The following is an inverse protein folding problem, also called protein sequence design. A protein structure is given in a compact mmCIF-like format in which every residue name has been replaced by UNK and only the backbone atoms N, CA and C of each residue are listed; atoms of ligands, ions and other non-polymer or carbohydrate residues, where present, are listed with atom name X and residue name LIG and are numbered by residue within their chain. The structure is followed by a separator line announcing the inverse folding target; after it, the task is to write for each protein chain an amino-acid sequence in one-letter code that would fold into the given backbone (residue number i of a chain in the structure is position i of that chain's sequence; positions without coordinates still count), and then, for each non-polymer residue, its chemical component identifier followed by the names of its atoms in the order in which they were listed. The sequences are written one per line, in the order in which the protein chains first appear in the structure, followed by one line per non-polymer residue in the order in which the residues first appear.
data_IF_802935246023
#
_entry.id   IF_802935246023
#
_cell.length_a   1.000
_cell.length_b   1.000
_cell.length_c   1.000
_cell.angle_alpha   90.00
_cell.angle_beta   90.00
_cell.angle_gamma   90.00
#
_symmetry.space_group_name_H-M   'P 1'
#
loop_
_entity.id
_entity.type
_entity.pdbx_description
1 polymer ?
#
# COMPACT_ATOMS: atom_id res chain seq x y z
N UNK A 1 -6.03 3.04 -4.52
CA UNK A 1 -5.33 4.26 -3.72
C UNK A 1 -6.28 4.83 -1.75
N UNK A 2 -6.16 4.36 -1.15
CA UNK A 2 -6.54 4.35 -0.23
C UNK A 2 -6.61 5.85 0.70
N UNK A 3 -7.43 6.69 0.59
CA UNK A 3 -7.31 8.46 1.53
C UNK A 3 -7.96 8.40 2.50
N UNK A 4 -7.02 9.21 3.81
CA UNK A 4 -7.85 9.69 5.07
C UNK A 4 -6.96 11.10 5.42
N UNK A 5 -7.24 12.06 5.13
CA UNK A 5 -7.12 13.12 5.35
C UNK A 5 -5.65 13.59 5.09
N UNK A 6 -5.59 13.41 3.41
CA UNK A 6 -4.81 13.67 2.66
C UNK A 6 -4.44 15.12 1.56
N UNK A 7 -5.54 16.15 1.86
CA UNK A 7 -5.82 17.09 0.86
C UNK A 7 -4.31 17.79 0.19
N UNK A 8 -3.16 17.77 1.47
CA UNK A 8 -1.90 18.37 1.27
C UNK A 8 -1.45 17.42 0.53
N UNK A 9 -1.48 16.32 0.06
CA UNK A 9 -0.35 15.59 -0.80
C UNK A 9 -1.04 14.30 -1.33
N UNK A 10 -2.40 14.24 -1.44
CA UNK A 10 -2.75 12.82 -2.42
C UNK A 10 -2.76 13.28 -3.52
N UNK A 11 -3.09 15.24 -4.30
CA UNK A 11 -2.58 15.90 -4.96
C UNK A 11 -1.31 15.84 -6.01
N UNK A 12 -0.53 15.62 -5.29
CA UNK A 12 0.93 15.27 -5.81
C UNK A 12 1.26 13.83 -6.01
N UNK A 13 0.80 12.92 -5.71
CA UNK A 13 0.46 11.06 -5.73
C UNK A 13 0.09 11.28 -7.52
N UNK A 14 -1.30 11.47 -6.99
CA UNK A 14 -1.95 11.84 -7.90
C UNK A 14 -1.85 11.97 -9.84
N UNK A 15 -0.97 13.13 -9.26
CA UNK A 15 -0.68 13.79 -10.63
C UNK A 15 0.95 13.10 -11.13
N UNK A 16 1.40 11.85 -10.47
CA UNK A 16 2.30 11.32 -11.08
C UNK A 16 1.62 9.85 -11.76
N UNK A 17 0.25 9.90 -11.12
CA UNK A 17 -0.76 8.67 -11.54
C UNK A 17 -1.21 8.38 -12.71
N UNK A 18 -1.78 9.47 -12.79
CA UNK A 18 -2.56 10.02 -13.87
C UNK A 18 -2.14 10.51 -15.25
N UNK A 19 -2.67 9.43 -16.29
CA UNK A 19 -2.08 9.21 -17.46
C UNK A 19 -0.50 8.71 -17.78
N UNK A 20 -0.27 7.76 -16.82
CA UNK A 20 0.63 7.01 -16.52
C UNK A 20 0.54 6.12 -17.38
N UNK A 21 1.35 5.21 -18.37
CA UNK A 21 1.33 4.19 -19.60
C UNK A 21 0.60 2.94 -18.76
N UNK A 22 1.03 2.87 -17.71
CA UNK A 22 0.83 1.07 -17.87
C UNK A 22 -0.12 1.03 -16.37
N UNK A 23 -0.91 2.36 -16.25
CA UNK A 23 -2.23 2.90 -15.15
C UNK A 23 -3.80 2.68 -16.24
N UNK A 24 -4.32 1.38 -16.49
CA UNK A 24 -5.71 1.60 -17.15
C UNK A 24 -7.04 2.68 -16.19
N UNK A 25 -6.97 1.96 -14.74
CA UNK A 25 -7.78 2.71 -13.83
C UNK A 25 -6.90 3.51 -12.70
N UNK A 26 -7.62 4.19 -12.33
CA UNK A 26 -7.46 4.70 -10.97
C UNK A 26 -8.44 4.81 -10.09
N UNK A 27 -8.56 4.18 -8.66
CA UNK A 27 -9.80 4.03 -8.05
C UNK A 27 -8.98 4.93 -6.41
N UNK A 28 -9.07 5.81 -6.16
CA UNK A 28 -9.31 6.40 -4.47
C UNK A 28 -10.27 6.40 -3.62
N UNK A 29 -10.33 5.90 -2.50
CA UNK A 29 -11.13 5.22 -1.60
C UNK A 29 -11.04 6.07 -0.61
N UNK A 30 -11.90 7.05 -0.40
CA UNK A 30 -11.52 8.18 0.66
C UNK A 30 -12.44 7.68 1.77
N UNK A 31 -11.31 7.53 2.83
CA UNK A 31 -11.97 6.24 4.05
C UNK A 31 -12.59 7.84 5.04
N UNK A 32 -13.68 8.44 5.05
CA UNK A 32 -14.29 9.22 5.58
C UNK A 32 -13.78 10.37 6.05
N UNK A 33 -12.30 11.17 5.02
CA UNK A 33 -11.72 12.47 5.71
C UNK A 33 -12.71 13.33 6.04
N UNK A 34 -12.14 14.23 6.80
CA UNK A 34 -12.81 15.69 7.48
C UNK A 34 -12.18 16.83 6.68
N UNK A 35 -10.88 16.40 6.00
CA UNK A 35 -9.92 17.86 5.54
C UNK A 35 -10.78 17.73 4.02
N UNK A 36 -10.58 18.41 3.26
CA UNK A 36 -10.76 18.83 1.43
C UNK A 36 -10.19 17.92 0.90
N UNK A 37 -9.75 16.20 0.98
CA UNK A 37 -9.33 14.86 0.69
C UNK A 37 -9.89 14.77 -0.80
N UNK A 38 -11.65 14.95 -0.57
CA UNK A 38 -11.92 14.55 -1.71
C UNK A 38 -11.98 16.00 -2.72
N UNK A 39 -12.34 17.22 -2.65
CA UNK A 39 -12.57 18.08 -3.04
C UNK A 39 -11.14 18.14 -4.14
N UNK A 40 -9.89 17.72 -3.27
CA UNK A 40 -8.84 17.83 -3.91
C UNK A 40 -8.85 16.75 -5.11
N UNK A 41 -9.26 14.65 -4.66
CA UNK A 41 -9.19 14.17 -5.78
C UNK A 41 -10.52 14.28 -6.96
N UNK A 42 -11.32 15.21 -6.70
CA UNK A 42 -12.32 15.42 -8.00
C UNK A 42 -11.84 16.57 -8.99
N UNK A 43 -11.11 17.04 -9.05
CA UNK A 43 -9.97 17.62 -9.66
C UNK A 43 -9.23 17.27 -10.93
N UNK A 44 -8.72 15.78 -10.83
CA UNK A 44 -8.17 14.31 -11.39
C UNK A 44 -9.24 13.93 -12.00
N UNK A 45 -10.08 13.99 -13.27
CA UNK A 45 -10.64 13.57 -14.30
C UNK A 45 -10.39 11.90 -14.21
N UNK A 46 -8.90 11.64 -14.23
CA UNK A 46 -8.91 10.01 -14.74
C UNK A 46 -8.45 9.34 -13.17
N UNK A 47 -9.19 10.04 -12.19
CA UNK A 47 -9.70 9.14 -11.04
C UNK A 47 -10.65 9.12 -10.40
N UNK A 48 -11.35 7.74 -10.27
CA UNK A 48 -12.93 7.29 -9.31
C UNK A 48 -12.70 7.68 -8.38
N UNK A 49 -13.88 8.35 -7.42
CA UNK A 49 -13.74 8.57 -6.26
C UNK A 49 -14.76 7.82 -5.58
N UNK A 50 -14.64 7.21 -4.60
CA UNK A 50 -15.46 5.97 -3.41
C UNK A 50 -15.11 6.90 -2.36
N UNK A 51 -16.57 7.08 -1.68
CA UNK A 51 -16.62 7.87 -0.26
C UNK A 51 -17.38 7.25 1.09
N UNK A 52 -16.08 6.95 1.77
CA UNK A 52 -17.34 6.35 3.14
C UNK A 52 -17.69 7.53 3.63
N UNK A 53 -18.77 7.13 4.33
CA UNK A 53 -19.46 7.90 5.39
C UNK A 53 -18.67 8.16 6.95
N UNK A 54 -18.08 7.01 7.18
CA UNK A 54 -16.93 6.78 8.28
C UNK A 54 -15.81 6.50 7.95
N UNK A 55 -14.83 6.51 8.37
CA UNK A 55 -13.32 6.02 8.48
C UNK A 55 -13.42 4.08 8.95
N UNK A 56 -13.45 3.52 8.15
CA UNK A 56 -13.53 2.01 8.27
C UNK A 56 -11.92 1.44 8.12
N UNK A 57 -10.92 2.30 7.81
CA UNK A 57 -9.75 1.45 8.26
C UNK A 57 -9.16 1.30 6.38
N UNK A 58 -7.72 1.25 7.02
CA UNK A 58 -7.01 1.02 5.16
C UNK A 58 -7.66 -0.03 4.74
N UNK A 59 -7.69 -1.26 5.55
CA UNK A 59 -7.76 -2.85 5.27
C UNK A 59 -9.21 -2.96 4.31
N UNK A 60 -10.12 -2.39 4.82
CA UNK A 60 -11.53 -2.24 3.93
C UNK A 60 -11.50 -1.63 2.99
N UNK A 61 -10.74 -0.07 3.16
CA UNK A 61 -11.14 0.40 1.84
C UNK A 61 -10.00 0.16 1.02
N UNK A 62 -9.23 -0.57 1.39
CA UNK A 62 -8.24 -1.68 0.01
C UNK A 62 -9.46 -2.10 -0.47
N UNK A 63 -9.81 -2.92 0.16
CA UNK A 63 -10.60 -4.10 0.11
C UNK A 63 -12.02 -3.90 -1.19
N UNK A 64 -12.51 -2.69 -0.62
CA UNK A 64 -13.81 -1.70 -1.39
C UNK A 64 -12.96 -1.69 -2.65
N UNK A 65 -11.94 -0.94 -3.04
CA UNK A 65 -11.23 -0.52 -4.04
C UNK A 65 -11.52 -1.37 -4.70
N UNK A 66 -10.60 -2.59 -4.32
CA UNK A 66 -10.04 -4.25 -5.44
C UNK A 66 -11.55 -4.44 -6.12
N UNK A 67 -13.08 -4.65 -4.95
CA UNK A 67 -14.09 -4.79 -5.31
C UNK A 67 -14.60 -4.15 -6.69
N UNK A 68 -14.13 -3.22 -6.61
CA UNK A 68 -14.98 -1.47 -7.63
C UNK A 68 -14.03 -2.14 -9.00
N UNK A 69 -12.29 -2.69 -8.79
CA UNK A 69 -11.45 -2.30 -10.06
C UNK A 69 -11.85 -3.93 -10.73
N UNK A 70 -11.74 -3.34 -12.06
CA UNK A 70 -11.13 -4.43 -13.41
C UNK A 70 -10.08 -4.82 -13.79
N UNK A 71 -9.15 -4.26 -13.24
CA UNK A 71 -7.81 -4.44 -13.92
C UNK A 71 -7.42 -5.79 -13.10
N UNK A 72 -6.53 -6.99 -13.84
CA UNK A 72 -6.26 -8.05 -13.61
C UNK A 72 -4.75 -8.10 -12.81
N UNK A 73 -4.53 -7.00 -12.93
CA UNK A 73 -2.95 -6.26 -12.34
C UNK A 73 -3.44 -5.32 -11.01
N UNK A 74 -3.19 -5.35 -9.45
CA UNK A 74 -3.20 -4.40 -8.80
C UNK A 74 -2.32 -3.90 -8.17
N UNK A 75 -2.27 -2.29 -8.32
CA UNK A 75 -1.25 -1.70 -8.11
C UNK A 75 -1.90 -0.68 -6.39
N UNK A 76 -1.45 -1.41 -5.55
CA UNK A 76 -1.49 -0.70 -4.35
C UNK A 76 -1.16 0.38 -3.98
N UNK A 77 -1.36 1.72 -3.79
CA UNK A 77 -0.64 3.11 -3.77
C UNK A 77 -1.13 3.68 -2.28
N UNK A 78 -0.32 4.22 -1.65
CA UNK A 78 -0.40 5.07 -0.33
C UNK A 78 -0.50 6.08 -0.88
N UNK A 79 -1.62 7.44 -0.26
CA UNK A 79 -1.64 8.26 -0.81
C UNK A 79 -0.84 9.58 0.29
N UNK A 80 -0.22 9.01 0.61
CA UNK A 80 1.29 10.73 1.15
C UNK A 80 2.27 10.22 1.08
N UNK A 81 2.42 9.78 -0.07
CA UNK A 81 3.79 9.67 -0.54
C UNK A 81 4.73 11.09 -1.12
N UNK A 82 5.46 11.17 -1.07
CA UNK A 82 6.27 12.66 -1.61
C UNK A 82 7.73 12.00 -1.96
N UNK A 83 8.21 12.54 -3.28
CA UNK A 83 8.51 12.46 -4.38
C UNK A 83 8.37 11.31 -5.51
N UNK A 84 7.48 10.55 -5.32
CA UNK A 84 6.81 9.86 -6.33
C UNK A 84 7.36 10.32 -7.56
N UNK A 85 7.47 9.40 -9.07
CA UNK A 85 7.79 9.94 -10.46
C UNK A 85 6.96 8.87 -11.00
N UNK A 86 7.01 8.70 -12.38
CA UNK A 86 6.23 8.00 -13.14
C UNK A 86 7.17 6.85 -13.64
N UNK A 87 8.88 6.80 -13.08
CA UNK A 87 9.61 5.93 -13.56
C UNK A 87 9.72 5.30 -11.74
N UNK A 88 9.66 5.21 -10.80
CA UNK A 88 9.25 4.86 -9.78
C UNK A 88 7.73 3.80 -9.81
N UNK A 89 6.94 4.54 -10.68
CA UNK A 89 5.81 3.10 -11.00
C UNK A 89 6.15 2.25 -12.03
N UNK A 90 6.55 2.51 -12.97
CA UNK A 90 7.01 1.78 -13.96
C UNK A 90 7.65 0.87 -13.34
N UNK A 91 8.95 1.41 -12.66
CA UNK A 91 10.00 -0.11 -12.20
C UNK A 91 9.15 -0.67 -11.28
N UNK A 92 8.49 -0.26 -10.41
CA UNK A 92 7.27 -1.34 -9.56
C UNK A 92 6.42 -2.73 -10.28
N UNK A 93 6.01 -1.61 -11.31
CA UNK A 93 4.53 -2.82 -12.35
C UNK A 93 5.30 -3.79 -13.05
N UNK A 94 6.45 -3.47 -14.02
CA UNK A 94 7.38 -4.22 -15.04
C UNK A 94 7.57 -5.44 -15.02
N UNK A 95 7.91 -5.70 -13.92
CA UNK A 95 8.26 -6.74 -12.84
C UNK A 95 7.86 -8.28 -12.90
N UNK A 96 6.08 -7.52 -12.69
CA UNK A 96 4.56 -8.28 -12.50
C UNK A 96 4.14 -8.53 -14.05
N UNK A 97 3.72 -7.45 -14.78
CA UNK A 97 3.55 -7.33 -16.07
C UNK A 97 4.13 -8.50 -16.94
N UNK A 98 5.32 -8.19 -16.86
CA UNK A 98 5.95 -8.75 -17.36
C UNK A 98 6.60 -10.64 -17.32
N UNK A 99 5.72 -10.65 -15.85
CA UNK A 99 6.05 -12.30 -15.25
C UNK A 99 7.59 -12.60 -15.26
N UNK A 100 7.83 -11.59 -14.70
CA UNK A 100 9.52 -11.72 -13.66
C UNK A 100 9.08 -12.31 -12.60
N UNK A 101 8.23 -11.22 -11.79
CA UNK A 101 7.93 -11.97 -10.51
C UNK A 101 6.17 -11.92 -9.87
N UNK A 102 5.65 -12.33 -9.19
CA UNK A 102 4.13 -12.52 -9.27
C UNK A 102 3.75 -10.99 -8.01
N UNK A 103 4.68 -10.88 -7.48
CA UNK A 103 4.80 -9.60 -6.37
C UNK A 103 6.03 -9.00 -6.53
N UNK A 104 5.60 -7.27 -6.79
CA UNK A 104 7.01 -6.40 -6.11
C UNK A 104 6.15 -5.40 -5.26
N UNK A 105 7.46 -5.30 -4.46
CA UNK A 105 7.35 -4.54 -3.11
C UNK A 105 8.05 -2.88 -3.22
N UNK A 106 7.92 -2.18 -2.91
CA UNK A 106 8.88 -0.84 -3.00
C UNK A 106 9.43 -0.79 -1.41
N UNK A 107 10.55 -0.45 -1.45
CA UNK A 107 11.59 -0.15 -0.55
C UNK A 107 11.88 1.04 -0.86
N UNK A 108 11.55 2.14 0.25
CA UNK A 108 11.44 3.26 0.31
C UNK A 108 12.69 4.20 1.16
N UNK A 109 13.13 5.02 0.62
CA UNK A 109 14.41 5.70 1.35
C UNK A 109 14.20 6.16 2.95
N UNK A 110 12.76 6.45 3.26
CA UNK A 110 12.76 6.05 4.45
C UNK A 110 12.15 5.15 5.56
N UNK A 111 12.39 3.98 5.00
CA UNK A 111 11.90 2.82 5.47
C UNK A 111 12.70 2.54 6.65
N UNK A 112 12.43 1.86 7.47
CA UNK A 112 13.27 1.49 8.91
C UNK A 112 14.59 1.02 8.37
N UNK A 113 15.69 1.26 9.11
CA UNK A 113 17.34 0.70 8.65
C UNK A 113 17.37 -0.41 8.74
N UNK A 114 16.82 -1.17 9.49
CA UNK A 114 16.83 -2.98 9.45
C UNK A 114 16.17 -3.48 8.34
N UNK A 115 15.23 -2.81 7.87
CA UNK A 115 14.13 -3.26 6.85
C UNK A 115 15.10 -2.74 5.08
N UNK A 116 15.99 -1.74 5.18
CA UNK A 116 16.41 -1.44 4.08
C UNK A 116 18.14 -2.37 4.47
N UNK A 117 18.66 -2.67 5.61
CA UNK A 117 19.36 -3.41 5.48
C UNK A 117 19.40 -5.00 5.01
N UNK A 118 18.03 -5.29 5.34
CA UNK A 118 17.99 -6.27 4.76
C UNK A 118 17.51 -6.68 3.28
N UNK A 119 17.38 -5.48 2.55
CA UNK A 119 16.62 -5.27 1.06
C UNK A 119 14.93 -5.90 1.41
N UNK A 120 14.24 -5.74 1.99
CA UNK A 120 12.53 -5.78 2.30
C UNK A 120 12.16 -5.18 3.39
N UNK A 121 11.35 -4.51 2.92
CA UNK A 121 10.15 -3.83 3.95
C UNK A 121 8.46 -4.45 4.06
N UNK A 122 8.51 -5.27 4.83
CA UNK A 122 7.80 -6.31 4.28
C UNK A 122 6.28 -5.84 4.83
N UNK A 123 6.94 -4.39 5.54
CA UNK A 123 4.90 -3.43 5.58
C UNK A 123 4.89 -2.49 5.09
N UNK A 124 5.94 -2.69 3.75
CA UNK A 124 5.44 -1.03 2.98
C UNK A 124 3.88 -1.49 2.12
N UNK A 125 3.04 -0.52 2.16
CA UNK A 125 1.85 -0.43 1.79
C UNK A 125 1.95 0.04 0.29
N UNK A 126 3.14 -0.11 -0.82
CA UNK A 126 3.26 0.14 -2.72
C UNK A 126 3.45 -1.18 -3.06
N UNK A 127 2.54 -1.94 -3.51
CA UNK A 127 2.61 -3.29 -4.16
C UNK A 127 2.10 -3.20 -5.41
N UNK A 128 2.24 -4.37 -6.10
CA UNK A 128 1.79 -5.09 -7.02
C UNK A 128 1.74 -6.13 -7.17
N UNK A 129 0.50 -6.84 -7.74
CA UNK A 129 -0.03 -7.92 -7.51
C UNK A 129 -0.80 -8.49 -8.54
N UNK A 130 -0.53 -9.61 -9.43
CA UNK A 130 -2.14 -10.19 -9.37
C UNK A 130 -3.49 -10.38 -8.99
N UNK A 131 -4.72 -9.37 -9.43
CA UNK A 131 -5.78 -9.67 -8.64
C UNK A 131 -6.27 -10.97 -8.22
N UNK A 132 -5.87 -12.23 -8.78
CA UNK A 132 -5.50 -13.81 -8.26
C UNK A 132 -5.33 -13.94 -6.89
N UNK A 133 -4.52 -13.16 -6.67
CA UNK A 133 -3.77 -13.40 -4.78
C UNK A 133 -5.00 -12.69 -4.18
N UNK A 134 -6.19 -12.35 -4.40
CA UNK A 134 -6.52 -11.91 -3.29
C UNK A 134 -8.26 -11.95 -3.62
N UNK A 135 -8.28 -12.41 -4.77
CA UNK A 135 -10.38 -12.22 -5.19
C UNK A 135 -10.87 -13.10 -4.74
N UNK A 136 -10.66 -14.41 -3.65
CA UNK A 136 -11.29 -15.55 -2.66
C UNK A 136 -11.13 -14.55 -1.19
N UNK A 137 -9.84 -13.58 -1.36
CA UNK A 137 -9.92 -13.17 0.31
C UNK A 137 -10.58 -11.82 0.50
N UNK A 138 -11.64 -10.84 -0.28
CA UNK A 138 -11.85 -10.16 -0.17
C UNK A 138 -12.56 -9.82 1.88
N UNK A 139 -13.57 -11.04 1.58
CA UNK A 139 -14.41 -10.72 2.57
C UNK A 139 -13.66 -10.66 4.26
N UNK A 140 -12.72 -11.59 3.51
CA UNK A 140 -11.05 -11.39 4.99
C UNK A 140 -10.59 -10.11 5.34
N UNK A 141 -10.51 -9.66 4.26
CA UNK A 141 -9.98 -8.46 3.82
C UNK A 141 -10.27 -7.43 4.50
N UNK A 142 -11.71 -7.33 4.14
CA UNK A 142 -12.77 -6.56 4.71
C UNK A 142 -12.64 -6.30 6.44
N UNK A 143 -12.86 -7.20 7.09
CA UNK A 143 -12.72 -7.92 8.44
C UNK A 143 -11.31 -7.82 9.17
N UNK A 144 -10.64 -7.71 8.39
CA UNK A 144 -9.00 -7.14 9.34
C UNK A 144 -8.86 -5.70 9.83
N UNK A 145 -7.92 -6.22 10.86
CA UNK A 145 -8.14 -4.30 11.63
C UNK A 145 -7.52 -3.39 10.71
N UNK A 146 -7.44 -2.06 11.13
CA UNK A 146 -6.67 -1.05 10.27
C UNK A 146 -5.79 -1.34 9.63
N UNK A 147 -4.39 -1.58 10.45
CA UNK A 147 -3.32 -1.88 9.46
C UNK A 147 -2.81 -3.42 9.51
N UNK A 148 -3.62 -4.00 9.52
CA UNK A 148 -3.66 -5.36 9.33
C UNK A 148 -3.55 -6.36 7.99
N UNK A 149 -3.37 -5.30 6.83
CA UNK A 149 -3.21 -5.42 5.42
C UNK A 149 -2.00 -5.98 4.72
N UNK A 150 -1.02 -5.25 4.93
CA UNK A 150 0.12 -5.90 5.05
C UNK A 150 0.82 -7.27 4.96
N UNK A 151 0.51 -7.28 6.07
CA UNK A 151 1.18 -8.69 6.95
C UNK A 151 0.10 -9.77 6.41
N UNK A 152 -1.06 -9.94 6.25
CA UNK A 152 -1.88 -10.76 5.62
C UNK A 152 -1.75 -10.82 3.80
N UNK A 153 -1.54 -9.99 3.04
CA UNK A 153 -1.04 -9.89 1.77
C UNK A 153 0.22 -10.72 2.27
N UNK A 154 0.88 -10.65 2.65
CA UNK A 154 2.41 -11.49 2.98
C UNK A 154 2.10 -13.00 3.04
N UNK A 155 1.22 -13.21 4.14
CA UNK A 155 0.89 -14.75 4.35
C UNK A 155 -0.07 -15.46 3.03
N UNK A 156 -0.34 -14.69 2.59
CA UNK A 156 -0.88 -14.93 0.72
C UNK A 156 0.29 -15.19 -0.03
N UNK A 157 1.16 -14.75 -0.07
CA UNK A 157 2.08 -14.34 -0.62
C UNK A 157 3.42 -16.04 -0.30
N UNK A 158 3.59 -15.58 0.85
CA UNK A 158 4.11 -17.45 1.46
C UNK A 158 3.80 -18.60 1.13
N UNK A 159 2.13 -18.01 1.02
CA UNK A 159 1.40 -20.02 1.20
C UNK A 159 1.30 -20.31 -0.06
N UNK A 160 1.18 -19.12 -0.92
CA UNK A 160 1.67 -19.58 -2.45
C UNK A 160 2.77 -19.83 -2.94
N UNK A 161 4.08 -19.49 -2.09
CA UNK A 161 5.20 -19.24 -2.67
C UNK A 161 5.58 -18.31 -3.89
N UNK A 162 4.57 -17.31 -3.50
CA UNK A 162 5.25 -16.45 -4.77
C UNK A 162 6.42 -15.84 -5.07
N UNK A 163 6.99 -15.49 -6.17
CA UNK A 163 8.29 -14.50 -6.29
C UNK A 163 8.27 -13.41 -6.00
N UNK A 164 9.16 -13.08 -5.45
CA UNK A 164 8.79 -11.30 -4.88
C UNK A 164 10.41 -10.24 -4.98
N UNK A 165 9.56 -9.35 -6.09
CA UNK A 165 10.55 -8.49 -6.75
C UNK A 165 10.61 -7.34 -5.41
N UNK A 166 11.73 -6.80 -4.77
CA UNK A 166 12.00 -5.74 -3.99
C UNK A 166 12.21 -4.65 -5.35
N UNK A 167 11.69 -3.13 -5.34
CA UNK A 167 12.38 -2.28 -5.84
C UNK A 167 12.37 -0.91 -4.96
N UNK A 168 14.17 -0.77 -4.98
CA UNK A 168 14.27 0.41 -4.13
C UNK A 168 13.99 2.05 -4.51
N UNK A 169 12.85 2.63 -3.82
CA UNK A 169 12.93 3.87 -4.04
C UNK A 169 13.55 4.77 -3.13
N UNK A 170 14.92 5.56 -3.85
CA UNK A 170 15.83 6.32 -3.40
C UNK A 170 15.25 7.42 -2.98
N UNK A 171 14.37 7.59 -3.85
CA UNK A 171 14.00 9.73 -3.66
C UNK A 171 12.43 9.63 -3.25
N UNK A 172 11.80 8.45 -2.92
CA UNK A 172 10.22 8.46 -2.33
C UNK A 172 10.32 8.68 -0.48
N UNK A 173 9.79 9.25 0.16
CA UNK A 173 9.62 8.97 1.64
C UNK A 173 7.83 8.60 1.65
N UNK A 174 7.29 7.79 2.62
CA UNK A 174 6.23 8.81 3.09
C UNK A 174 6.02 9.56 4.82
N UNK A 175 4.77 9.97 4.98
CA UNK A 175 5.34 10.41 6.37
C UNK A 175 5.36 9.71 7.54
N UNK A 176 6.16 10.20 8.70
CA UNK A 176 5.54 9.03 9.83
C UNK A 176 4.57 9.71 10.35
N UNK A 177 3.73 9.31 11.22
CA UNK A 177 2.79 9.70 11.60
C UNK A 177 2.49 10.84 12.53
N UNK A 178 3.84 10.50 13.31
CA UNK A 178 4.37 11.86 14.20
C UNK A 178 4.52 13.07 13.40
N UNK A 179 4.92 13.17 12.81
CA UNK A 179 5.03 14.18 11.05
C UNK A 179 3.78 14.67 11.04
N UNK A 180 2.81 13.54 10.76
CA UNK A 180 1.64 14.19 10.14
C UNK A 180 0.79 15.16 11.24
N UNK A 181 0.75 14.20 12.38
CA UNK A 181 -0.18 14.77 13.53
C UNK A 181 -0.23 15.42 15.03
N UNK A 182 1.16 15.83 14.44
CA UNK A 182 2.37 16.16 15.96
C UNK A 182 2.57 14.81 17.00
N UNK A 183 3.70 15.18 17.55
CA UNK A 183 4.46 14.21 18.25
C UNK A 183 3.35 13.16 19.27
N UNK A 184 2.52 13.61 19.98
CA UNK A 184 1.78 12.96 20.76
C UNK A 184 0.89 11.85 20.02
N UNK A 185 -0.21 12.18 19.33
CA UNK A 185 -1.22 11.79 18.15
C UNK A 185 -0.52 11.15 17.05
N UNK A 186 1.23 11.46 16.66
CA UNK A 186 1.87 10.53 16.37
C UNK A 186 2.31 8.94 16.90
N UNK A 187 2.89 9.10 17.73
CA UNK A 187 2.96 8.40 18.75
C UNK A 187 1.68 7.47 19.10
N UNK A 188 0.71 8.09 19.50
CA UNK A 188 -0.60 6.96 19.51
C UNK A 188 -1.12 6.33 18.09
N UNK A 189 -0.47 6.82 17.23
CA UNK A 189 -0.96 6.34 15.80
C UNK A 189 -0.23 5.29 15.87
N UNK A 190 1.12 5.05 15.79
CA UNK A 190 2.16 4.28 15.77
C UNK A 190 1.89 2.93 16.71
N UNK A 191 1.54 3.30 17.91
CA UNK A 191 1.12 2.14 18.98
C UNK A 191 -0.34 1.66 18.18
N UNK A 192 -1.07 1.74 17.96
CA UNK A 192 -1.95 1.55 17.38
C UNK A 192 -2.01 0.94 15.94
N UNK A 193 -1.05 1.03 15.39
CA UNK A 193 -0.28 0.26 13.96
C UNK A 193 0.34 -0.83 14.78
N UNK A 194 1.13 -0.64 15.57
CA UNK A 194 1.68 -1.86 16.01
C UNK A 194 0.45 -2.62 16.99
N UNK A 195 -0.25 -2.47 17.30
CA UNK A 195 -1.12 -3.28 17.72
C UNK A 195 -2.06 -3.87 16.53
N UNK A 196 -2.49 -3.20 15.89
CA UNK A 196 -3.26 -4.00 14.38
C UNK A 196 -2.44 -4.96 14.07
N UNK A 197 -0.87 -4.51 13.74
CA UNK A 197 -0.34 -5.57 13.04
C UNK A 197 -0.29 -6.80 14.27
N UNK A 198 -0.31 -6.48 15.72
CA UNK A 198 0.07 -7.91 16.30
C UNK A 198 -1.34 -8.64 16.38
N UNK A 199 -2.68 -8.24 16.66
CA UNK A 199 -3.72 -8.79 16.58
C UNK A 199 -3.74 -9.39 15.00
N UNK A 200 -3.33 -8.92 14.14
CA UNK A 200 -3.30 -9.93 12.69
C UNK A 200 -2.36 -10.98 12.73
N UNK A 201 -0.82 -10.44 13.18
CA UNK A 201 -0.12 -11.64 13.51
C UNK A 201 0.48 -11.50 14.76
N UNK A 202 1.27 -12.41 14.94
CA UNK A 202 2.02 -12.42 16.38
C UNK A 202 3.25 -11.89 16.18
N UNK A 203 4.28 -11.46 17.03
CA UNK A 203 5.71 -11.41 16.76
C UNK A 203 6.21 -12.20 16.40
N UNK A 204 6.05 -13.24 16.52
CA UNK A 204 6.97 -14.68 16.31
C UNK A 204 6.61 -14.50 14.66
N UNK A 205 5.10 -14.77 14.43
CA UNK A 205 4.75 -14.87 12.94
C UNK A 205 5.21 -13.93 11.96
N UNK A 206 5.33 -12.42 12.46
CA UNK A 206 6.02 -11.52 11.75
C UNK A 206 7.60 -11.64 11.36
N UNK A 207 8.46 -12.02 12.72
CA UNK A 207 9.40 -12.49 12.11
C UNK A 207 9.64 -13.33 11.10
N UNK A 208 9.22 -14.21 11.22
CA UNK A 208 8.55 -15.50 10.33
C UNK A 208 8.47 -14.94 9.22
N UNK A 209 7.58 -14.25 8.56
CA UNK A 209 7.07 -13.55 7.42
C UNK A 209 8.33 -13.07 7.12
N UNK A 210 9.21 -12.23 7.47
CA UNK A 210 10.43 -11.33 7.18
C UNK A 210 11.50 -12.42 6.53
N UNK A 211 11.74 -13.14 7.37
CA UNK A 211 12.23 -14.97 6.71
C UNK A 211 11.88 -15.51 5.63
N UNK A 212 11.05 -15.73 5.86
CA UNK A 212 10.35 -16.44 4.39
C UNK A 212 10.25 -16.17 3.04
N UNK A 213 9.84 -14.68 3.62
CA UNK A 213 9.72 -13.32 2.27
C UNK A 213 11.44 -13.18 1.70
N UNK A 214 12.11 -13.17 2.39
CA UNK A 214 13.56 -13.31 1.93
C UNK A 214 14.36 -14.16 1.10
N UNK A 215 13.74 -15.55 1.74
CA UNK A 215 14.07 -16.54 0.90
C UNK A 215 13.12 -16.52 -0.84
N UNK A 216 11.82 -15.99 -0.63
CA UNK A 216 11.16 -15.57 -1.89
C UNK A 216 11.71 -14.51 -2.98
N UNK A 217 12.17 -13.82 -3.12
CA UNK A 217 12.82 -13.01 -3.42
C UNK A 217 13.58 -13.30 -4.70
N UNK A 218 13.48 -12.57 -5.90
CA UNK A 218 14.19 -13.03 -7.18
C UNK A 218 15.03 -11.52 -7.35
N UNK A 219 15.76 -11.49 -8.20
CA UNK A 219 17.16 -10.99 -8.83
C UNK A 219 16.56 -9.85 -9.84
#
# INVERSE_FOLDING_TARGET
MPAYNEESRIGTVLRAVCGHPLIDEIIVVDDGSKDRTEDVVKKFEGAQLIVHEKNKGKSQTVADGIVRSKGDIIFLLDADLIGLTSKNISDLIEPVLSGKADISISLRKNSPWIFRKIGLDFISGERVFSRKLVQNHLNEMQKLPHFGLEVYLNKLAIKNKYRIKIIFWGNVISLWPHKKSGLLLGLKSFFLMLIDILKTVSIFEAVRQLVKMSFLKVK
#
